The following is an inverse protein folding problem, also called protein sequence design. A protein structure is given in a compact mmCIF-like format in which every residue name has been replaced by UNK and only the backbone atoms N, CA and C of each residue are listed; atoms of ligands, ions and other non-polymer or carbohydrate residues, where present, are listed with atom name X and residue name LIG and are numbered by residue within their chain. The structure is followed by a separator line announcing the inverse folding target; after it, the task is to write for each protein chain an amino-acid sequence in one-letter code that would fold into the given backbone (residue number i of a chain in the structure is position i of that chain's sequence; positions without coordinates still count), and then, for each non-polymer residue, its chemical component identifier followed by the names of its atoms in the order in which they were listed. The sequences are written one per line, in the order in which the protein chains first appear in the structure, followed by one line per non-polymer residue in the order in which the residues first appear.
data_IF_473069436670
#
_entry.id   IF_473069436670
#
_cell.length_a   1.000
_cell.length_b   1.000
_cell.length_c   1.000
_cell.angle_alpha   90.00
_cell.angle_beta   90.00
_cell.angle_gamma   90.00
#
_symmetry.space_group_name_H-M   'P 1'
#
loop_
_entity.id
_entity.type
_entity.pdbx_description
1 polymer ?
#
# COMPACT_ATOMS: atom_id res chain seq x y z
N UNK A 1 7.02 4.34 45.99
CA UNK A 1 8.07 4.43 44.91
C UNK A 1 7.18 4.61 43.71
N UNK A 2 7.62 5.73 42.69
CA UNK A 2 7.09 5.24 41.75
C UNK A 2 8.03 5.11 40.85
N UNK A 3 8.20 4.03 40.09
CA UNK A 3 8.83 3.40 39.22
C UNK A 3 9.15 4.42 38.12
N UNK A 4 10.42 4.83 37.66
CA UNK A 4 10.08 5.63 36.12
C UNK A 4 10.36 4.89 35.30
N UNK A 5 9.80 4.82 34.13
CA UNK A 5 10.12 4.14 33.24
C UNK A 5 10.81 4.66 32.42
N UNK A 6 11.92 4.93 31.26
CA UNK A 6 12.72 5.36 30.78
C UNK A 6 12.70 4.58 29.53
N UNK A 7 12.44 5.67 28.27
CA UNK A 7 12.13 4.89 26.90
C UNK A 7 14.06 5.58 26.40
N UNK A 8 14.52 4.49 25.29
CA UNK A 8 15.27 5.23 24.88
C UNK A 8 15.59 4.99 24.17
N UNK A 9 15.78 5.41 22.35
CA UNK A 9 15.96 5.42 21.13
C UNK A 9 17.49 5.30 21.30
N UNK A 10 18.61 4.27 20.88
CA UNK A 10 19.55 4.03 20.20
C UNK A 10 19.93 4.31 19.13
N UNK A 11 20.54 5.22 18.81
CA UNK A 11 20.89 6.16 17.18
C UNK A 11 22.07 5.24 16.84
N UNK A 12 21.81 4.05 16.26
CA UNK A 12 23.00 3.43 15.65
C UNK A 12 23.01 3.92 14.32
N UNK A 13 24.68 4.78 14.43
CA UNK A 13 25.41 5.72 13.45
C UNK A 13 26.64 4.89 12.83
N UNK A 14 26.20 3.88 13.08
CA UNK A 14 27.37 2.72 12.21
C UNK A 14 27.35 3.40 10.42
N UNK A 15 26.86 3.96 10.50
CA UNK A 15 27.12 4.48 8.88
C UNK A 15 28.08 5.50 8.41
N UNK A 16 27.53 6.74 9.45
CA UNK A 16 28.35 7.71 9.91
C UNK A 16 29.76 7.82 10.51
N UNK A 17 30.05 6.88 11.27
CA UNK A 17 31.24 6.61 12.04
C UNK A 17 31.21 7.31 13.27
N UNK A 18 30.15 7.81 13.78
CA UNK A 18 30.41 8.52 15.25
C UNK A 18 29.44 7.88 16.12
N UNK A 19 29.78 8.33 17.32
CA UNK A 19 28.75 7.63 18.80
C UNK A 19 27.70 7.93 18.64
N UNK A 20 26.94 6.88 19.14
CA UNK A 20 25.53 6.65 19.02
C UNK A 20 25.21 7.85 20.31
N UNK A 21 24.68 8.82 20.22
CA UNK A 21 24.07 9.52 20.95
C UNK A 21 22.85 9.38 21.44
N UNK A 22 22.18 8.67 22.76
CA UNK A 22 20.86 8.17 23.18
C UNK A 22 19.76 9.51 23.09
N UNK A 23 18.53 9.32 22.15
CA UNK A 23 17.35 10.09 23.35
C UNK A 23 16.33 9.89 24.06
N UNK A 24 16.44 10.34 25.24
CA UNK A 24 15.29 10.06 26.20
C UNK A 24 14.20 10.55 26.32
N UNK A 25 13.33 10.10 26.40
CA UNK A 25 11.64 10.38 26.32
C UNK A 25 11.14 11.39 27.68
N UNK A 26 12.81 11.74 28.62
CA UNK A 26 12.56 12.83 29.41
C UNK A 26 13.61 13.62 28.87
N UNK A 27 12.97 15.01 28.69
CA UNK A 27 13.96 15.83 28.16
C UNK A 27 15.08 16.57 28.96
N UNK A 28 15.22 16.57 29.94
CA UNK A 28 16.28 17.00 30.88
C UNK A 28 17.44 16.08 30.73
N UNK A 29 16.92 14.92 29.79
CA UNK A 29 18.15 13.75 30.02
C UNK A 29 18.71 14.08 28.54
N UNK A 30 18.29 14.66 27.85
CA UNK A 30 18.93 14.94 26.12
C UNK A 30 19.99 16.08 26.52
N UNK A 31 21.36 15.70 25.93
CA UNK A 31 22.06 16.57 25.86
C UNK A 31 22.14 18.33 25.27
N UNK A 32 20.70 18.07 24.01
CA UNK A 32 20.20 19.57 23.09
C UNK A 32 19.35 19.64 24.36
N UNK A 33 18.72 19.42 25.28
CA UNK A 33 17.23 19.99 25.97
C UNK A 33 16.33 19.92 25.58
N UNK A 34 16.08 19.40 24.39
CA UNK A 34 15.06 19.02 23.21
C UNK A 34 13.69 17.82 23.73
N UNK A 35 12.56 18.02 22.88
CA UNK A 35 11.91 16.98 23.74
C UNK A 35 12.05 16.27 22.39
N UNK A 36 12.74 14.71 22.27
CA UNK A 36 12.91 13.36 21.19
C UNK A 36 11.33 12.67 21.15
N UNK A 37 10.48 12.68 22.15
CA UNK A 37 9.31 12.20 22.15
C UNK A 37 7.88 12.47 22.18
N UNK A 38 6.55 12.01 21.73
CA UNK A 38 5.27 12.41 21.35
C UNK A 38 4.80 11.10 21.97
N UNK A 39 3.84 10.82 22.51
CA UNK A 39 3.00 9.72 22.90
C UNK A 39 1.54 10.34 22.73
N UNK A 40 0.90 9.66 22.80
CA UNK A 40 -0.44 9.75 22.52
C UNK A 40 -1.36 8.48 22.66
N UNK A 41 -2.47 8.60 22.87
CA UNK A 41 -3.70 7.22 23.16
C UNK A 41 -4.72 6.97 21.30
N UNK A 42 -4.93 5.71 21.72
CA UNK A 42 -5.31 5.82 20.59
C UNK A 42 -6.55 4.75 21.08
N UNK A 43 -7.53 4.85 21.16
CA UNK A 43 -8.23 3.07 21.43
C UNK A 43 -7.52 2.93 22.81
N UNK A 44 -7.03 1.69 22.40
CA UNK A 44 -6.61 0.30 23.52
C UNK A 44 -4.92 0.41 23.59
N UNK A 45 -4.23 1.58 22.67
CA UNK A 45 -2.54 1.72 23.12
C UNK A 45 -2.33 3.06 23.36
N UNK A 46 -1.28 2.84 23.51
CA UNK A 46 -0.39 4.06 23.61
C UNK A 46 0.63 3.93 22.14
N UNK A 47 0.87 5.26 21.62
CA UNK A 47 2.01 5.28 20.30
C UNK A 47 2.91 6.38 20.93
N UNK A 48 3.95 5.80 20.86
CA UNK A 48 5.43 6.14 21.47
C UNK A 48 5.76 6.60 20.45
N UNK A 49 6.76 7.83 19.76
CA UNK A 49 6.81 8.51 18.93
C UNK A 49 8.28 8.76 19.19
N UNK A 50 9.25 8.95 18.65
CA UNK A 50 10.66 9.50 18.44
C UNK A 50 10.88 10.61 17.48
N UNK A 51 11.87 11.25 17.40
CA UNK A 51 12.50 12.00 16.65
C UNK A 51 13.69 11.61 16.77
N UNK A 52 14.68 11.72 15.81
CA UNK A 52 15.98 11.22 15.32
C UNK A 52 16.90 12.58 15.12
N UNK A 53 16.16 13.72 14.57
CA UNK A 53 16.30 15.08 13.94
C UNK A 53 15.74 16.48 14.49
N UNK A 54 15.66 17.31 13.68
CA UNK A 54 15.41 18.71 14.03
C UNK A 54 13.88 18.89 13.21
N UNK A 55 13.04 18.11 12.64
CA UNK A 55 12.39 18.65 11.37
C UNK A 55 11.06 18.11 12.21
N UNK A 56 11.14 17.86 13.81
CA UNK A 56 9.65 17.82 14.72
C UNK A 56 8.57 17.03 13.86
N UNK A 57 8.95 15.86 13.23
CA UNK A 57 8.01 15.53 12.74
C UNK A 57 7.17 14.16 13.54
N UNK A 58 8.31 13.79 14.27
CA UNK A 58 8.00 12.23 15.19
C UNK A 58 8.22 11.36 14.43
N UNK A 59 7.88 10.82 13.74
CA UNK A 59 7.82 9.79 12.80
C UNK A 59 9.49 8.79 12.57
N UNK A 60 10.25 8.93 13.30
CA UNK A 60 11.44 8.00 12.87
C UNK A 60 11.26 6.96 13.59
N UNK A 61 10.81 6.87 14.37
CA UNK A 61 10.35 5.38 15.29
C UNK A 61 9.25 5.04 16.15
N UNK A 62 8.20 4.42 15.84
CA UNK A 62 6.68 4.62 16.81
C UNK A 62 6.87 3.15 16.80
N UNK A 63 6.18 3.13 18.34
CA UNK A 63 5.91 1.86 18.94
C UNK A 63 4.96 1.85 19.70
N UNK A 64 3.91 0.69 19.17
CA UNK A 64 2.66 0.67 20.24
C UNK A 64 2.69 0.11 21.60
N UNK A 65 2.36 0.78 22.19
CA UNK A 65 2.34 0.31 23.76
C UNK A 65 0.97 0.00 24.18
N UNK A 66 0.91 -1.34 24.59
CA UNK A 66 -0.47 -2.07 25.44
C UNK A 66 -0.21 -2.59 26.72
N UNK A 67 -1.57 -2.28 27.51
CA UNK A 67 -1.30 -3.33 28.76
C UNK A 67 -2.81 -3.36 28.63
N UNK A 68 -2.68 -4.60 29.74
CA UNK A 68 -4.31 -5.00 30.05
C UNK A 68 -4.26 -5.15 31.60
N UNK A 69 -5.28 -3.94 32.48
CA UNK A 69 -5.66 -3.26 31.42
C UNK A 69 -5.15 -2.23 31.14
N UNK A 70 -5.94 -1.37 30.13
CA UNK A 70 -4.91 -0.08 29.69
C UNK A 70 -5.16 0.66 30.64
N UNK A 71 -6.25 1.13 31.43
CA UNK A 71 -5.58 1.74 32.66
C UNK A 71 -4.93 1.95 33.78
N UNK A 72 -3.96 0.50 33.29
CA UNK A 72 -2.37 0.61 34.11
C UNK A 72 -1.88 1.84 33.65
N UNK A 73 -1.71 2.44 32.37
CA UNK A 73 -1.13 3.30 32.49
C UNK A 73 -1.63 4.15 32.20
N UNK A 74 -2.17 5.05 33.67
CA UNK A 74 -2.46 6.14 34.00
C UNK A 74 -2.01 7.82 33.78
N UNK A 75 -1.27 7.99 32.96
CA UNK A 75 -0.30 9.57 32.39
C UNK A 75 -1.65 10.25 32.22
N UNK A 76 -2.25 11.62 32.69
CA UNK A 76 -3.29 11.81 32.66
C UNK A 76 -2.66 13.00 31.10
N UNK A 77 -1.46 13.25 31.01
CA UNK A 77 -0.71 14.16 30.36
C UNK A 77 -0.54 13.32 28.92
N UNK A 78 -0.68 12.17 28.83
CA UNK A 78 -0.97 11.74 27.51
C UNK A 78 -2.44 11.53 26.76
N UNK A 79 -2.38 12.72 25.53
CA UNK A 79 -3.80 13.08 25.11
C UNK A 79 -4.56 11.90 24.43
N UNK A 80 -5.59 11.90 24.16
CA UNK A 80 -6.05 10.56 23.98
C UNK A 80 -6.85 11.28 22.48
N UNK A 81 -5.88 10.82 21.67
CA UNK A 81 -6.27 10.80 20.36
C UNK A 81 -7.63 10.11 19.52
N UNK A 82 -8.77 10.66 19.36
CA UNK A 82 -9.62 9.69 18.16
C UNK A 82 -9.46 9.98 17.28
N UNK A 83 -9.34 8.65 16.92
CA UNK A 83 -8.84 8.42 15.09
C UNK A 83 -10.44 8.96 14.89
N UNK A 84 -10.28 10.41 14.23
CA UNK A 84 -11.11 11.23 13.01
C UNK A 84 -11.49 12.17 13.88
N UNK A 85 -11.34 12.70 15.14
CA UNK A 85 -11.47 14.04 15.89
C UNK A 85 -10.64 14.86 15.73
N UNK A 86 -10.03 15.09 14.50
CA UNK A 86 -9.65 16.21 14.31
C UNK A 86 -10.26 15.98 12.68
N UNK A 87 -10.78 17.74 11.90
CA UNK A 87 -11.46 17.65 11.22
C UNK A 87 -12.46 16.80 10.34
N UNK A 88 -13.72 16.82 10.57
CA UNK A 88 -14.27 15.36 9.55
C UNK A 88 -14.00 15.51 8.25
N UNK A 89 -13.14 16.37 7.30
CA UNK A 89 -13.48 16.83 6.66
C UNK A 89 -11.42 16.02 6.12
N UNK A 90 -10.80 15.59 7.10
CA UNK A 90 -9.41 15.74 6.73
C UNK A 90 -9.29 14.13 5.91
N UNK A 91 -9.31 14.49 4.83
CA UNK A 91 -8.69 13.45 4.05
C UNK A 91 -6.95 12.93 3.68
N UNK A 92 -6.60 12.03 3.92
CA UNK A 92 -5.36 11.78 3.47
C UNK A 92 -4.81 10.08 2.67
N UNK A 93 -3.78 10.53 1.85
CA UNK A 93 -3.66 9.36 0.80
C UNK A 93 -2.25 8.66 1.42
N UNK A 94 -2.28 7.09 1.17
CA UNK A 94 -1.08 6.36 1.14
C UNK A 94 -0.80 6.06 -0.20
N UNK A 95 0.82 6.16 -0.35
CA UNK A 95 1.25 5.30 -1.86
C UNK A 95 1.90 4.44 -1.55
N UNK A 96 1.88 3.31 -2.56
CA UNK A 96 1.96 1.99 -2.89
C UNK A 96 2.91 1.39 -4.25
N UNK A 97 4.11 1.46 -4.20
CA UNK A 97 5.07 0.77 -5.49
C UNK A 97 5.56 -0.34 -5.33
N UNK A 98 6.02 -0.71 -6.89
CA UNK A 98 6.55 -2.06 -6.85
C UNK A 98 6.46 -2.41 -8.40
N UNK A 99 6.61 -4.14 -8.26
CA UNK A 99 6.98 -4.37 -9.53
C UNK A 99 6.24 -5.75 -9.35
N UNK A 100 5.41 -6.30 -10.65
CA UNK A 100 5.16 -8.11 -10.49
C UNK A 100 5.69 -8.65 -11.38
N UNK A 101 6.19 -9.63 -11.57
CA UNK A 101 6.51 -10.84 -12.53
C UNK A 101 5.79 -11.91 -12.66
N UNK A 102 5.52 -12.16 -13.79
CA UNK A 102 4.72 -13.44 -14.02
C UNK A 102 5.19 -14.64 -15.00
N UNK A 103 4.69 -15.93 -14.93
CA UNK A 103 5.39 -16.46 -15.65
C UNK A 103 3.93 -17.60 -16.14
N UNK A 104 3.81 -17.65 -17.54
CA UNK A 104 2.62 -17.81 -18.34
C UNK A 104 2.40 -19.48 -18.13
N UNK A 105 2.74 -20.13 -18.05
CA UNK A 105 3.28 -21.70 -18.37
C UNK A 105 2.46 -22.46 -16.99
N UNK A 106 2.83 -21.37 -15.75
CA UNK A 106 2.20 -21.61 -14.02
C UNK A 106 1.04 -22.60 -14.34
N UNK A 107 0.38 -23.60 -13.79
CA UNK A 107 1.50 -24.80 -12.76
C UNK A 107 2.26 -25.75 -13.66
N UNK A 108 1.85 -25.58 -15.29
CA UNK A 108 2.74 -26.41 -16.31
C UNK A 108 4.49 -25.83 -16.00
N UNK A 109 4.93 -27.00 -16.37
CA UNK A 109 6.60 -26.87 -16.49
C UNK A 109 6.84 -25.76 -17.34
N UNK A 110 7.56 -24.55 -17.38
CA UNK A 110 7.85 -23.36 -17.68
C UNK A 110 9.68 -23.05 -17.75
N UNK A 111 10.12 -22.32 -18.01
CA UNK A 111 11.57 -21.99 -18.14
C UNK A 111 11.58 -21.23 -16.82
N UNK A 112 10.72 -20.65 -15.80
CA UNK A 112 10.95 -20.18 -14.88
C UNK A 112 11.51 -19.12 -14.54
N UNK A 113 11.82 -17.98 -15.69
CA UNK A 113 12.79 -17.00 -15.87
C UNK A 113 12.19 -15.53 -14.96
N UNK A 114 10.51 -15.94 -15.14
CA UNK A 114 9.52 -14.90 -14.42
C UNK A 114 9.55 -13.69 -15.49
N UNK A 115 9.96 -13.66 -16.80
CA UNK A 115 9.57 -12.83 -17.73
C UNK A 115 8.57 -12.55 -18.40
N UNK A 116 7.59 -13.25 -18.71
CA UNK A 116 6.69 -13.54 -19.43
C UNK A 116 5.15 -12.12 -19.59
N UNK A 117 5.15 -11.54 -18.27
CA UNK A 117 5.06 -10.11 -18.23
C UNK A 117 5.49 -9.38 -16.86
N UNK A 118 5.94 -8.42 -17.17
CA UNK A 118 6.74 -7.46 -15.77
C UNK A 118 5.83 -6.42 -15.94
N UNK A 119 5.71 -6.06 -14.90
CA UNK A 119 4.16 -4.86 -14.57
C UNK A 119 4.89 -4.08 -13.54
N UNK A 120 5.53 -2.67 -13.54
CA UNK A 120 5.35 -2.17 -12.17
C UNK A 120 3.99 -1.48 -11.78
N UNK A 121 3.88 -1.13 -10.56
CA UNK A 121 2.28 -0.39 -10.12
C UNK A 121 3.14 0.65 -9.56
N UNK A 122 2.18 1.43 -9.27
CA UNK A 122 2.20 3.06 -8.50
C UNK A 122 0.61 2.80 -8.34
N UNK A 123 0.13 2.56 -6.58
CA UNK A 123 -1.53 2.83 -5.90
C UNK A 123 -1.09 4.09 -5.28
N UNK A 124 -2.16 4.72 -5.49
CA UNK A 124 -2.87 5.70 -4.43
C UNK A 124 -3.96 5.82 -3.67
N UNK A 125 -3.79 5.18 -2.50
CA UNK A 125 -5.53 4.60 -1.61
C UNK A 125 -5.99 6.10 -1.29
N UNK A 126 -7.17 6.78 -1.44
CA UNK A 126 -7.83 7.86 -1.12
C UNK A 126 -8.43 7.46 0.09
N UNK A 127 -8.28 8.22 1.60
CA UNK A 127 -8.84 7.88 2.66
C UNK A 127 -9.75 9.03 3.13
N UNK A 128 -10.88 8.48 3.93
CA UNK A 128 -11.78 9.75 4.91
C UNK A 128 -11.23 9.60 5.97
N UNK A 129 -11.58 10.81 7.12
CA UNK A 129 -11.46 10.48 8.40
C UNK A 129 -11.71 9.51 9.48
N UNK A 130 -12.82 8.70 8.57
CA UNK A 130 -12.36 7.33 9.41
C UNK A 130 -11.66 6.12 9.20
N UNK A 131 -10.59 6.45 8.13
CA UNK A 131 -9.18 5.86 8.01
C UNK A 131 -10.23 4.36 6.53
N UNK A 132 -11.15 4.96 6.10
CA UNK A 132 -11.71 4.15 5.15
C UNK A 132 -11.60 4.99 3.93
N UNK A 133 -11.06 3.38 3.11
CA UNK A 133 -10.12 3.89 1.69
C UNK A 133 -11.94 4.33 0.95
N UNK A 134 -11.96 5.68 0.35
CA UNK A 134 -13.13 6.28 -0.95
C UNK A 134 -13.04 5.95 -2.17
N UNK A 135 -11.24 5.58 -2.43
CA UNK A 135 -11.54 5.72 -4.07
C UNK A 135 -9.39 4.80 -3.86
N UNK A 136 -9.17 4.29 -4.98
CA UNK A 136 -7.65 4.39 -5.54
C UNK A 136 -7.69 4.63 -6.30
N UNK A 137 -6.12 5.37 -6.92
CA UNK A 137 -6.25 5.69 -7.93
C UNK A 137 -4.37 4.66 -8.43
N UNK A 138 -4.55 3.88 -9.22
CA UNK A 138 -3.39 2.78 -9.75
C UNK A 138 -2.98 3.49 -11.07
N UNK A 139 -1.70 3.58 -11.04
CA UNK A 139 -0.83 3.42 -12.39
C UNK A 139 -0.20 2.36 -12.65
N UNK A 140 -0.20 1.49 -13.61
CA UNK A 140 0.21 0.45 -14.34
C UNK A 140 1.07 0.44 -15.17
N UNK A 141 2.38 0.00 -15.20
CA UNK A 141 3.70 0.39 -16.44
C UNK A 141 3.82 -1.17 -16.99
N UNK A 142 3.82 -1.81 -17.81
CA UNK A 142 3.84 -2.74 -18.25
C UNK A 142 5.23 -2.62 -19.11
N UNK A 143 6.16 -3.33 -18.47
CA UNK A 143 7.71 -3.02 -18.71
C UNK A 143 8.50 -3.84 -19.81
N UNK A 144 8.15 -4.86 -19.55
CA UNK A 144 7.93 -6.43 -20.54
C UNK A 144 7.27 -7.33 -20.89
N UNK A 145 7.66 -7.89 -21.90
CA UNK A 145 6.47 -9.30 -22.59
C UNK A 145 7.78 -10.24 -23.14
N UNK A 146 8.00 -11.00 -22.62
CA UNK A 146 9.31 -12.33 -22.88
C UNK A 146 8.58 -13.27 -23.76
N UNK A 147 6.97 -13.47 -23.47
CA UNK A 147 6.45 -14.21 -23.66
C UNK A 147 6.22 -14.84 -24.95
N UNK A 148 5.73 -16.33 -25.85
CA UNK A 148 5.13 -16.21 -26.72
C UNK A 148 3.46 -15.94 -26.86
N UNK A 149 3.07 -16.28 -26.12
CA UNK A 149 1.42 -16.30 -25.50
C UNK A 149 1.21 -14.88 -25.47
N UNK A 150 0.06 -14.34 -25.44
CA UNK A 150 -1.10 -13.28 -25.61
C UNK A 150 -1.74 -13.06 -24.34
N UNK A 151 -0.51 -12.78 -23.50
CA UNK A 151 -0.92 -12.35 -22.01
C UNK A 151 -1.97 -11.01 -21.85
N UNK A 152 -2.87 -11.21 -21.12
CA UNK A 152 -3.34 -9.85 -20.88
C UNK A 152 -3.47 -9.92 -18.99
N UNK A 153 -3.43 -8.59 -18.46
CA UNK A 153 -3.26 -8.40 -17.13
C UNK A 153 -4.45 -7.64 -16.58
N UNK A 154 -4.60 -8.13 -15.12
CA UNK A 154 -6.00 -7.72 -14.38
C UNK A 154 -5.66 -7.67 -13.10
N UNK A 155 -6.04 -7.09 -12.33
CA UNK A 155 -6.31 -7.17 -10.94
C UNK A 155 -7.87 -7.20 -10.50
N UNK A 156 -8.10 -8.05 -9.32
CA UNK A 156 -9.02 -8.41 -8.45
C UNK A 156 -8.89 -7.48 -6.95
N UNK A 157 -10.04 -6.64 -6.82
CA UNK A 157 -9.96 -5.76 -5.39
C UNK A 157 -10.82 -6.89 -4.76
N UNK A 158 -10.99 -6.75 -3.28
CA UNK A 158 -11.47 -7.31 -2.33
C UNK A 158 -12.49 -6.86 -1.82
N UNK A 159 -13.67 -6.47 -2.66
CA UNK A 159 -14.67 -5.89 -2.59
C UNK A 159 -15.87 -6.42 -4.01
N UNK A 160 -16.99 -5.81 -3.58
CA UNK A 160 -17.93 -6.61 -4.58
C UNK A 160 -17.97 -5.45 -5.61
N UNK A 161 -18.42 -5.89 -6.82
CA UNK A 161 -18.68 -4.93 -8.54
C UNK A 161 -19.66 -4.02 -8.35
N UNK A 162 -20.70 -4.39 -7.31
CA UNK A 162 -21.67 -3.60 -7.38
C UNK A 162 -21.31 -2.71 -6.36
N UNK A 163 -20.05 -2.24 -5.32
CA UNK A 163 -19.78 -1.39 -4.80
C UNK A 163 -18.72 -0.27 -5.45
N UNK A 164 -18.07 -0.87 -6.82
CA UNK A 164 -16.85 -0.54 -7.13
C UNK A 164 -17.68 0.40 -8.57
N UNK A 165 -16.78 1.47 -8.66
CA UNK A 165 -17.32 2.25 -10.28
C UNK A 165 -15.87 2.85 -10.49
N UNK A 166 -15.19 2.45 -11.66
CA UNK A 166 -14.16 2.18 -12.15
C UNK A 166 -13.87 3.20 -13.39
N UNK A 167 -12.78 3.88 -13.52
CA UNK A 167 -12.81 5.04 -14.61
C UNK A 167 -11.08 4.98 -15.52
N UNK A 168 -10.99 4.33 -16.33
CA UNK A 168 -9.68 4.66 -17.03
C UNK A 168 -9.03 6.06 -17.45
N UNK A 169 -8.34 6.45 -16.62
CA UNK A 169 -7.98 8.15 -16.89
C UNK A 169 -6.97 7.95 -17.65
N UNK A 170 -6.40 6.96 -18.31
CA UNK A 170 -5.24 6.80 -19.35
C UNK A 170 -4.89 5.47 -19.93
N UNK A 171 -4.58 5.53 -21.39
CA UNK A 171 -4.61 3.98 -21.57
C UNK A 171 -3.63 4.23 -22.64
N UNK A 172 -2.50 3.34 -22.82
CA UNK A 172 -1.69 3.16 -23.95
C UNK A 172 -2.62 2.68 -25.37
N UNK A 173 -3.48 1.30 -24.83
CA UNK A 173 -4.43 0.48 -25.44
C UNK A 173 -5.82 0.59 -25.08
N UNK A 174 -6.71 0.00 -25.79
CA UNK A 174 -8.24 -0.13 -25.61
C UNK A 174 -8.65 -1.03 -26.34
N UNK A 175 -9.74 -1.73 -25.74
CA UNK A 175 -10.58 -2.99 -26.48
C UNK A 175 -11.83 -3.40 -25.20
N UNK A 176 -11.99 -4.18 -25.86
CA UNK A 176 -13.87 -4.41 -25.59
C UNK A 176 -14.32 -5.14 -24.20
N UNK A 177 -14.68 -4.75 -22.91
CA UNK A 177 -14.72 -5.24 -21.38
C UNK A 177 -13.12 -4.64 -20.83
N UNK A 178 -12.65 -3.27 -21.29
CA UNK A 178 -11.15 -2.86 -20.18
C UNK A 178 -12.21 -2.23 -19.48
N UNK A 179 -11.32 -2.36 -17.80
CA UNK A 179 -12.05 -1.24 -17.01
C UNK A 179 -12.49 -2.85 -16.49
N UNK A 180 -13.76 -1.96 -15.52
CA UNK A 180 -14.59 -3.21 -14.53
C UNK A 180 -15.35 -4.19 -15.29
N UNK A 181 -15.02 -5.61 -15.14
CA UNK A 181 -15.27 -6.81 -15.72
C UNK A 181 -17.09 -6.78 -15.24
N UNK A 182 -17.89 -7.15 -16.16
CA UNK A 182 -19.31 -6.94 -15.93
C UNK A 182 -19.75 -8.06 -15.71
N UNK A 183 -19.14 -9.11 -15.61
CA UNK A 183 -19.78 -10.64 -15.28
C UNK A 183 -19.40 -11.43 -14.23
N UNK A 184 -18.26 -11.02 -13.42
CA UNK A 184 -17.49 -11.05 -12.26
C UNK A 184 -18.78 -10.76 -11.16
N UNK A 185 -18.74 -11.26 -10.21
CA UNK A 185 -18.67 -10.53 -8.94
C UNK A 185 -18.19 -9.91 -8.05
N UNK A 186 -16.85 -10.28 -7.88
CA UNK A 186 -16.09 -9.60 -7.52
C UNK A 186 -15.50 -8.44 -8.65
N UNK A 187 -15.23 -7.50 -7.71
CA UNK A 187 -14.18 -6.11 -8.39
C UNK A 187 -13.43 -6.70 -8.93
N UNK A 188 -13.01 -7.30 -10.49
CA UNK A 188 -12.22 -7.69 -10.90
C UNK A 188 -11.95 -6.13 -12.43
N UNK A 189 -11.31 -5.55 -11.94
CA UNK A 189 -10.53 -4.79 -13.00
C UNK A 189 -9.68 -5.31 -14.43
N UNK A 190 -10.24 -4.83 -16.08
CA UNK A 190 -9.19 -5.44 -16.70
C UNK A 190 -8.54 -4.65 -17.61
N UNK A 191 -7.31 -4.52 -17.18
CA UNK A 191 -5.80 -3.39 -17.79
C UNK A 191 -5.76 -3.50 -19.25
N UNK A 192 -5.01 -4.34 -19.54
CA UNK A 192 -4.70 -4.72 -21.10
C UNK A 192 -4.93 -6.67 -21.40
N UNK A 193 -5.37 -6.85 -22.55
CA UNK A 193 -5.72 -8.15 -22.96
C UNK A 193 -4.38 -9.06 -23.63
N UNK A 194 -3.28 -7.86 -24.40
CA UNK A 194 -2.37 -8.53 -25.08
C UNK A 194 -1.29 -7.59 -24.41
N UNK A 195 0.25 -8.59 -23.81
CA UNK A 195 1.13 -7.86 -23.30
C UNK A 195 2.47 -7.82 -25.02
N UNK A 196 1.97 -8.61 -25.51
CA UNK A 196 2.59 -8.28 -26.92
C UNK A 196 2.81 -7.44 -27.91
N UNK A 197 0.96 -7.45 -28.00
CA UNK A 197 0.44 -6.46 -28.85
C UNK A 197 0.84 -5.02 -28.33
N UNK A 198 0.93 -4.69 -27.00
CA UNK A 198 1.06 -3.51 -26.39
C UNK A 198 2.38 -3.07 -26.33
N UNK A 199 3.62 -4.27 -26.07
CA UNK A 199 4.96 -3.68 -26.08
C UNK A 199 5.99 -4.05 -27.67
N UNK A 200 4.97 -4.44 -28.63
CA UNK A 200 6.02 -4.72 -29.72
C UNK A 200 6.61 -5.31 -29.45
N UNK A 201 7.13 -6.66 -28.72
CA UNK A 201 7.86 -7.49 -28.27
C UNK A 201 8.50 -6.81 -27.91
N UNK A 202 8.92 -6.20 -26.47
CA UNK A 202 9.71 -5.54 -25.42
C UNK A 202 9.92 -3.87 -26.04
N UNK A 203 9.73 -3.48 -27.14
CA UNK A 203 10.49 -2.43 -28.14
C UNK A 203 10.04 -1.77 -27.09
N UNK A 204 8.92 -1.47 -26.67
CA UNK A 204 8.29 0.12 -25.35
C UNK A 204 7.63 -0.60 -24.30
N UNK A 205 7.42 0.31 -23.39
CA UNK A 205 6.50 0.34 -22.53
C UNK A 205 5.14 0.75 -22.78
N UNK A 206 4.05 0.48 -21.71
CA UNK A 206 2.66 0.80 -22.31
C UNK A 206 2.06 1.49 -20.90
N UNK A 207 1.97 2.22 -20.42
CA UNK A 207 0.58 2.94 -19.32
C UNK A 207 -0.68 3.04 -19.15
N UNK A 208 -1.19 2.53 -17.61
CA UNK A 208 -2.70 2.34 -18.01
C UNK A 208 -3.03 3.38 -16.09
N UNK A 209 -3.60 4.00 -16.11
CA UNK A 209 -4.13 4.83 -14.88
C UNK A 209 -5.38 4.55 -14.49
N UNK A 210 -6.17 4.23 -13.83
CA UNK A 210 -7.13 3.57 -13.52
C UNK A 210 -7.73 4.07 -12.12
N UNK A 211 -8.96 4.61 -12.34
CA UNK A 211 -9.61 5.08 -10.62
C UNK A 211 -10.79 4.29 -10.23
N UNK A 212 -10.99 3.79 -8.86
CA UNK A 212 -11.76 3.40 -8.40
C UNK A 212 -12.46 4.13 -7.48
N UNK A 213 -13.61 3.72 -7.75
CA UNK A 213 -14.28 4.54 -6.46
C UNK A 213 -15.41 3.61 -5.95
N UNK A 214 -15.27 3.72 -4.44
CA UNK A 214 -16.21 2.91 -3.80
C UNK A 214 -17.69 3.69 -3.54
N UNK A 215 -18.82 3.19 -3.27
CA UNK A 215 -20.05 3.41 -3.28
C UNK A 215 -19.92 3.38 -1.33
N UNK A 216 -19.48 2.33 -1.05
CA UNK A 216 -19.21 2.19 0.48
C UNK A 216 -17.87 2.02 0.49
N UNK A 217 -17.28 3.25 1.65
CA UNK A 217 -15.75 3.13 1.89
C UNK A 217 -15.99 1.60 2.41
N UNK A 218 -14.32 1.09 2.33
CA UNK A 218 -13.56 0.04 2.51
C UNK A 218 -12.99 0.33 3.76
N UNK A 219 -13.22 -0.47 4.77
CA UNK A 219 -11.59 -0.68 5.61
C UNK A 219 -10.61 -1.11 5.24
N UNK A 220 -9.66 -0.59 5.32
CA UNK A 220 -8.17 -0.45 4.48
C UNK A 220 -7.23 -2.31 4.65
N UNK A 221 -7.73 -2.99 5.46
CA UNK A 221 -7.51 -4.39 5.63
C UNK A 221 -8.17 -4.93 5.19
N UNK A 222 -9.86 -5.00 4.74
CA UNK A 222 -10.69 -5.33 3.79
C UNK A 222 -10.04 -5.21 2.44
N UNK A 223 -9.84 -4.27 1.74
CA UNK A 223 -9.42 -3.78 0.39
C UNK A 223 -8.03 -4.34 0.36
N UNK A 224 -6.44 -4.41 1.44
CA UNK A 224 -5.88 -5.16 1.70
C UNK A 224 -4.93 -4.44 0.94
N UNK A 225 -3.50 -4.35 0.36
CA UNK A 225 -2.35 -3.51 0.35
C UNK A 225 -2.41 -4.22 -1.41
N UNK A 226 -2.16 -2.63 -1.94
CA UNK A 226 -1.65 -3.08 -4.00
C UNK A 226 -0.46 -3.68 -3.78
N UNK A 227 -0.10 -4.90 -4.81
CA UNK A 227 -1.20 -4.56 -5.94
C UNK A 227 -2.46 -5.80 -6.19
N UNK A 228 -2.93 -5.32 -4.85
CA UNK A 228 -4.45 -5.76 -4.14
C UNK A 228 -3.89 -7.93 -5.07
N UNK A 229 -4.76 -8.59 -5.29
CA UNK A 229 -4.87 -10.07 -6.28
C UNK A 229 -4.01 -9.60 -7.65
N UNK A 230 -3.27 -9.37 -8.25
CA UNK A 230 -2.90 -9.31 -9.56
C UNK A 230 -2.68 -10.54 -10.09
N UNK A 231 -3.48 -10.59 -11.72
CA UNK A 231 -3.03 -11.87 -12.29
C UNK A 231 -3.29 -11.60 -14.00
N UNK A 232 -2.47 -12.67 -14.73
CA UNK A 232 -2.37 -12.68 -16.36
C UNK A 232 -3.72 -13.29 -16.65
N UNK A 233 -4.01 -12.96 -17.31
CA UNK A 233 -5.02 -13.89 -18.59
C UNK A 233 -4.43 -14.40 -19.79
N UNK A 234 -3.69 -16.01 -19.78
CA UNK A 234 -3.14 -16.48 -20.77
C UNK A 234 -4.36 -16.85 -21.96
N UNK A 235 -3.91 -16.69 -23.13
CA UNK A 235 -4.51 -16.71 -24.32
C UNK A 235 -3.56 -17.17 -25.24
N UNK A 236 -3.44 -18.74 -25.03
CA UNK A 236 -2.85 -19.62 -25.95
C UNK A 236 -3.31 -19.89 -27.50
N UNK A 237 -4.35 -18.98 -27.73
CA UNK A 237 -4.55 -19.23 -29.43
C UNK A 237 -5.88 -20.22 -29.75
N UNK A 238 -6.15 -20.76 -28.36
CA UNK A 238 -7.37 -22.24 -28.24
C UNK A 238 -8.11 -21.37 -27.56
N UNK A 239 -9.18 -20.65 -27.65
CA UNK A 239 -10.15 -19.72 -27.31
C UNK A 239 -10.54 -20.03 -25.41
N UNK A 240 -10.04 -20.19 -24.57
CA UNK A 240 -10.11 -20.13 -23.31
C UNK A 240 -8.77 -19.21 -22.52
N UNK A 241 -9.47 -18.31 -21.84
CA UNK A 241 -8.78 -17.72 -20.66
C UNK A 241 -8.31 -18.64 -19.33
N UNK A 242 -7.11 -18.80 -19.62
CA UNK A 242 -6.65 -19.29 -18.35
C UNK A 242 -5.84 -17.74 -17.19
N UNK A 243 -6.36 -18.26 -15.82
CA UNK A 243 -6.06 -17.49 -14.97
C UNK A 243 -5.06 -17.98 -14.16
N UNK A 244 -3.98 -17.59 -14.16
CA UNK A 244 -3.01 -17.01 -13.34
C UNK A 244 -2.65 -16.37 -12.65
N UNK A 245 -2.45 -16.78 -11.24
CA UNK A 245 -2.13 -15.94 -10.14
C UNK A 245 -0.73 -15.94 -9.61
#
# INVERSE_FOLDING_TARGET
MRDTVYFTLPLNDSFYGGNSTPFYSTTELNEDNRTHTAAFRIDDFIVLSFEDWTDEDYNDSQFNVWSNPIEAITNPDIPNLKPGSGDEDKKYSLEYKGIVAFEDCWPSKGDYDLNDVIVRYQSVLNFNSNNQVLSTEDTYELLWSGATFKNGFAYQLNTERSNTSTEMLATSTTFNGQGLDADLSKATVNVFLSAVNVTEGNRKTATYKIKNTFKSPLPHETLGVPPYNPFIMVHDGLAQLQHVE
#
